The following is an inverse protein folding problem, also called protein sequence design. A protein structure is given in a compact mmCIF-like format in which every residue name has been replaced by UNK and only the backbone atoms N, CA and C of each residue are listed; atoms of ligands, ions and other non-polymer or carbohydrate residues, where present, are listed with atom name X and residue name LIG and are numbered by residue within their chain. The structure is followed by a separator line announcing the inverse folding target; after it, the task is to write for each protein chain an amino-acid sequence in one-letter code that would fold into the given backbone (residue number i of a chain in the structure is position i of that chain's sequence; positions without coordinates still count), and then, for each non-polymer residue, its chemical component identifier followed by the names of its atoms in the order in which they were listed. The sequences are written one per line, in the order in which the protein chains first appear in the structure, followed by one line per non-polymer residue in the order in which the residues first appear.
data_IF_442922303738
#
_entry.id   IF_442922303738
#
_cell.length_a   1.000
_cell.length_b   1.000
_cell.length_c   1.000
_cell.angle_alpha   90.00
_cell.angle_beta   90.00
_cell.angle_gamma   90.00
#
_symmetry.space_group_name_H-M   'P 1'
#
loop_
_entity.id
_entity.type
_entity.pdbx_description
1 polymer ?
#
# COMPACT_ATOMS: atom_id res chain seq x y z
N UNK A 1 -25.46 45.91 4.79
CA UNK A 1 -24.12 45.93 5.95
C UNK A 1 -23.87 45.85 7.23
N UNK A 2 -23.93 44.96 8.09
CA UNK A 2 -22.00 44.70 8.06
C UNK A 2 -21.29 43.37 8.25
N UNK A 3 -19.99 43.62 8.34
CA UNK A 3 -19.08 42.35 7.66
C UNK A 3 -18.97 41.88 9.11
N UNK A 4 -18.63 40.71 8.92
CA UNK A 4 -18.05 39.73 10.31
C UNK A 4 -16.86 38.82 9.68
N UNK A 5 -15.64 38.91 9.84
CA UNK A 5 -14.59 38.35 9.29
C UNK A 5 -14.34 37.00 10.01
N UNK A 6 -13.86 35.61 9.37
CA UNK A 6 -13.52 34.81 10.24
C UNK A 6 -12.10 34.71 9.64
N UNK A 7 -11.17 35.40 10.10
CA UNK A 7 -9.81 34.70 9.95
C UNK A 7 -9.40 32.99 10.95
N UNK A 8 -8.82 32.48 10.38
CA UNK A 8 -8.47 31.09 10.67
C UNK A 8 -6.76 31.49 11.22
N UNK A 9 -6.82 31.11 12.05
CA UNK A 9 -5.47 31.53 12.42
C UNK A 9 -4.86 30.15 13.00
N UNK A 10 -3.93 29.40 11.90
CA UNK A 10 -3.55 28.13 12.17
C UNK A 10 -2.61 28.31 13.51
N UNK A 11 -2.32 28.22 14.47
CA UNK A 11 -1.68 28.33 15.31
C UNK A 11 -1.37 26.50 15.41
N UNK A 12 0.30 26.68 14.96
CA UNK A 12 0.82 24.97 15.26
C UNK A 12 1.36 24.88 16.49
N UNK A 13 0.98 24.34 17.32
CA UNK A 13 1.73 23.96 18.35
C UNK A 13 2.27 22.62 18.50
N UNK A 14 3.63 22.63 17.93
CA UNK A 14 4.46 21.48 18.18
C UNK A 14 3.47 20.62 19.26
N UNK A 15 3.93 19.13 19.23
CA UNK A 15 3.76 18.06 20.23
C UNK A 15 2.15 17.84 20.09
N UNK A 16 1.62 17.03 20.10
CA UNK A 16 0.50 16.12 19.68
C UNK A 16 -0.80 16.30 19.53
N UNK A 17 -1.26 16.41 18.68
CA UNK A 17 -2.70 16.49 17.99
C UNK A 17 -3.64 15.35 18.97
N UNK A 18 -4.14 15.59 19.98
CA UNK A 18 -5.18 15.55 20.43
C UNK A 18 -6.56 15.68 19.73
N UNK A 19 -6.91 15.01 19.14
CA UNK A 19 -8.31 14.94 18.04
C UNK A 19 -9.54 14.65 19.51
N UNK A 20 -9.85 15.79 19.84
CA UNK A 20 -11.29 15.88 20.76
C UNK A 20 -12.04 15.48 20.00
N UNK A 21 -13.27 14.46 19.79
CA UNK A 21 -14.76 14.34 19.63
C UNK A 21 -15.59 14.37 20.80
N UNK A 22 -16.44 15.74 20.31
CA UNK A 22 -17.39 16.11 21.32
C UNK A 22 -18.63 15.44 20.47
N UNK A 23 -19.54 14.77 20.81
CA UNK A 23 -20.46 14.44 20.43
C UNK A 23 -21.95 15.22 20.94
N UNK A 24 -22.49 16.31 19.83
CA UNK A 24 -23.32 17.03 19.78
C UNK A 24 -24.69 16.40 19.97
N UNK A 25 -25.14 15.62 19.88
CA UNK A 25 -26.55 15.04 20.83
C UNK A 25 -26.23 14.09 21.82
N UNK A 26 -25.38 13.96 22.61
CA UNK A 26 -25.24 12.84 23.35
C UNK A 26 -24.95 13.25 24.98
N UNK A 27 -24.98 12.84 25.82
CA UNK A 27 -24.59 12.87 27.15
C UNK A 27 -23.28 12.08 27.39
N UNK A 28 -22.95 11.58 26.07
CA UNK A 28 -21.36 10.84 26.39
C UNK A 28 -19.94 12.03 26.67
N UNK A 29 -19.24 11.41 27.66
CA UNK A 29 -18.46 12.15 27.65
C UNK A 29 -17.12 12.59 26.00
N UNK A 30 -16.24 13.63 25.72
CA UNK A 30 -15.76 13.69 25.08
C UNK A 30 -14.79 12.55 24.81
N UNK A 31 -14.48 11.60 23.23
CA UNK A 31 -13.70 10.78 23.34
C UNK A 31 -12.41 11.23 22.70
N UNK A 32 -11.26 10.85 22.96
CA UNK A 32 -10.22 10.91 22.16
C UNK A 32 -9.30 9.61 21.26
N UNK A 33 -9.50 9.48 19.90
CA UNK A 33 -9.05 8.52 19.80
C UNK A 33 -7.52 8.27 19.24
N UNK A 34 -6.65 9.35 20.14
CA UNK A 34 -5.38 9.33 19.65
C UNK A 34 -4.74 9.33 21.32
N UNK A 35 -5.09 9.02 22.04
CA UNK A 35 -4.55 8.38 23.54
C UNK A 35 -4.04 7.12 23.60
N UNK A 36 -3.59 6.22 22.25
CA UNK A 36 -3.09 4.87 22.46
C UNK A 36 -1.49 5.92 22.83
N UNK A 37 -1.15 5.64 24.26
CA UNK A 37 0.03 5.83 25.14
C UNK A 37 0.84 4.93 24.78
N UNK A 38 2.43 5.60 23.99
CA UNK A 38 2.93 4.60 23.70
C UNK A 38 3.51 3.20 24.68
N UNK A 39 2.65 3.75 25.90
CA UNK A 39 2.92 2.55 26.97
C UNK A 39 1.80 1.49 26.39
N UNK A 40 0.31 1.82 25.82
CA UNK A 40 -0.68 0.85 25.66
C UNK A 40 -0.22 0.29 24.61
N UNK A 41 0.37 0.61 22.99
CA UNK A 41 1.31 0.28 22.07
C UNK A 41 2.23 -0.68 22.67
N UNK A 42 3.06 -0.87 23.61
CA UNK A 42 4.02 -2.09 23.58
C UNK A 42 3.32 -2.99 24.48
N UNK A 43 2.45 -2.80 25.73
CA UNK A 43 1.84 -3.46 26.11
C UNK A 43 1.02 -4.56 24.93
N UNK A 44 0.26 -4.21 24.12
CA UNK A 44 -0.48 -4.63 22.83
C UNK A 44 -0.21 -5.42 22.37
N UNK A 45 1.55 -5.09 22.16
CA UNK A 45 2.17 -5.61 21.39
C UNK A 45 3.01 -7.09 22.02
N UNK A 46 3.56 -6.92 23.57
CA UNK A 46 3.61 -7.97 24.17
C UNK A 46 3.00 -9.04 24.41
N UNK A 47 1.42 -8.76 24.49
CA UNK A 47 0.22 -9.80 24.61
C UNK A 47 0.05 -10.34 23.33
N UNK A 48 0.29 -9.40 21.92
CA UNK A 48 0.59 -10.36 20.46
C UNK A 48 1.22 -11.65 20.82
N UNK A 49 2.80 -11.47 20.91
CA UNK A 49 3.92 -11.84 21.02
C UNK A 49 3.83 -13.54 21.91
N UNK A 50 3.36 -13.02 23.08
CA UNK A 50 2.83 -14.57 23.89
C UNK A 50 1.67 -14.74 23.89
N UNK A 51 0.64 -14.25 23.05
CA UNK A 51 -0.53 -15.47 22.03
C UNK A 51 0.28 -16.39 21.04
N UNK A 52 1.03 -15.67 19.98
CA UNK A 52 1.87 -16.32 19.18
C UNK A 52 3.00 -17.77 19.88
N UNK A 53 3.58 -17.07 20.99
CA UNK A 53 4.73 -18.05 21.66
C UNK A 53 3.41 -19.59 22.62
N UNK A 54 2.48 -19.01 22.99
CA UNK A 54 1.34 -19.76 23.76
C UNK A 54 1.35 -20.87 22.54
N UNK A 55 0.57 -20.66 21.53
CA UNK A 55 0.16 -21.03 20.23
C UNK A 55 1.20 -22.32 19.60
N UNK A 56 2.50 -21.62 19.46
CA UNK A 56 3.79 -22.18 19.25
C UNK A 56 3.56 -23.44 20.23
N UNK A 57 3.50 -23.49 21.06
CA UNK A 57 3.68 -24.56 22.01
C UNK A 57 2.63 -25.47 22.41
N UNK A 58 0.80 -24.91 22.06
CA UNK A 58 -0.03 -26.10 21.89
C UNK A 58 0.15 -26.52 20.71
N UNK A 59 0.65 -26.39 19.71
CA UNK A 59 0.75 -26.68 18.70
C UNK A 59 2.43 -27.89 18.67
N UNK A 60 3.51 -27.78 19.84
CA UNK A 60 4.40 -28.28 19.84
C UNK A 60 4.66 -29.12 20.75
N UNK A 61 3.23 -29.58 21.47
CA UNK A 61 2.95 -30.58 22.30
C UNK A 61 1.98 -31.88 21.47
N UNK A 62 2.91 -32.97 20.82
CA UNK A 62 2.16 -33.82 20.39
C UNK A 62 1.27 -34.64 21.53
N UNK A 63 0.32 -34.38 21.83
CA UNK A 63 0.08 -35.60 22.80
C UNK A 63 0.05 -36.92 22.69
N UNK A 64 0.46 -37.63 23.45
CA UNK A 64 0.44 -39.15 23.52
C UNK A 64 -0.53 -39.84 23.25
N UNK A 65 -0.64 -40.63 21.93
CA UNK A 65 -2.07 -41.24 22.30
C UNK A 65 -2.81 -41.28 22.56
N UNK A 66 -3.91 -40.36 22.02
CA UNK A 66 -5.47 -40.13 22.22
C UNK A 66 -6.35 -39.79 21.37
N UNK A 67 -7.36 -40.32 21.07
CA UNK A 67 -8.05 -39.97 20.01
C UNK A 67 -8.64 -38.37 20.21
N UNK A 68 -8.83 -37.76 19.03
CA UNK A 68 -8.82 -36.35 18.78
C UNK A 68 -10.67 -36.17 19.54
N UNK A 69 -11.08 -35.56 20.16
CA UNK A 69 -12.70 -35.34 20.32
C UNK A 69 -12.80 -34.92 19.19
N UNK A 70 -13.92 -35.06 18.45
CA UNK A 70 -14.59 -34.41 17.13
C UNK A 70 -15.42 -33.26 17.48
N UNK A 71 -14.97 -32.10 17.56
CA UNK A 71 -15.41 -31.19 17.56
C UNK A 71 -15.98 -30.73 16.05
N UNK A 72 -17.12 -30.49 15.96
CA UNK A 72 -18.22 -30.15 15.25
C UNK A 72 -18.20 -28.87 14.05
N UNK A 73 -16.63 -28.24 14.09
CA UNK A 73 -16.72 -26.72 13.45
C UNK A 73 -15.39 -26.87 12.38
N UNK A 74 -15.48 -27.85 11.83
CA UNK A 74 -14.60 -27.81 10.65
C UNK A 74 -14.97 -28.03 9.10
N UNK A 75 -14.88 -26.69 8.22
CA UNK A 75 -15.94 -26.30 7.11
C UNK A 75 -15.32 -26.90 5.67
N UNK A 76 -14.38 -28.47 5.91
CA UNK A 76 -13.92 -28.78 5.06
C UNK A 76 -13.90 -30.49 5.50
N UNK A 77 -15.09 -30.57 4.78
CA UNK A 77 -15.34 -32.41 4.72
C UNK A 77 -14.83 -33.13 3.83
N UNK A 78 -14.12 -33.82 3.67
CA UNK A 78 -13.34 -34.75 3.20
C UNK A 78 -14.46 -36.05 2.86
N UNK A 79 -14.92 -36.13 1.54
CA UNK A 79 -15.39 -37.84 0.81
C UNK A 79 -14.10 -38.71 0.28
N UNK A 80 -13.93 -39.37 1.61
CA UNK A 80 -13.03 -40.41 0.67
C UNK A 80 -14.04 -41.78 0.50
N UNK A 81 -13.69 -42.15 -0.77
CA UNK A 81 -13.45 -43.08 -1.71
C UNK A 81 -14.59 -44.38 -1.57
N UNK A 82 -14.42 -45.10 -2.70
CA UNK A 82 -13.65 -46.46 -2.87
C UNK A 82 -14.76 -47.11 -4.47
N UNK A 83 -14.16 -46.93 -5.40
CA UNK A 83 -13.84 -48.37 -6.16
C UNK A 83 -14.17 -49.28 -6.80
N UNK A 84 -14.38 -49.19 -8.07
CA UNK A 84 -13.88 -50.41 -8.88
C UNK A 84 -13.80 -49.95 -10.62
N UNK A 85 -12.99 -50.21 -11.47
CA UNK A 85 -12.85 -50.95 -12.39
C UNK A 85 -13.58 -51.05 -13.63
N UNK A 86 -12.87 -50.33 -14.59
CA UNK A 86 -13.00 -51.37 -16.47
C UNK A 86 -12.82 -50.04 -17.51
N UNK A 87 -11.67 -50.03 -18.32
CA UNK A 87 -10.94 -50.60 -19.67
C UNK A 87 -11.85 -49.34 -20.70
N UNK A 88 -11.51 -48.35 -21.22
CA UNK A 88 -10.57 -48.29 -22.39
C UNK A 88 -9.96 -47.07 -22.52
N UNK A 89 -8.90 -46.95 -23.16
CA UNK A 89 -7.79 -46.13 -24.17
C UNK A 89 -7.97 -46.02 -25.63
N UNK A 90 -7.85 -45.30 -26.13
CA UNK A 90 -6.54 -44.26 -26.43
C UNK A 90 -7.11 -43.14 -27.07
N UNK A 91 -5.42 -42.28 -27.55
CA UNK A 91 -4.35 -41.26 -27.22
C UNK A 91 -4.78 -39.98 -27.55
N UNK A 92 -3.78 -39.25 -27.47
CA UNK A 92 -2.59 -38.21 -28.35
C UNK A 92 -3.45 -36.70 -28.07
N UNK A 93 -2.80 -35.52 -28.24
CA UNK A 93 -1.24 -35.09 -28.38
C UNK A 93 -0.86 -34.20 -27.28
N UNK A 94 0.78 -34.20 -27.41
CA UNK A 94 1.69 -32.93 -26.51
C UNK A 94 1.93 -32.11 -27.29
N UNK A 95 1.52 -30.87 -27.10
CA UNK A 95 1.98 -29.92 -27.57
C UNK A 95 1.74 -28.66 -26.57
N UNK A 96 2.70 -27.93 -25.89
CA UNK A 96 3.90 -27.24 -26.56
C UNK A 96 4.42 -27.05 -25.65
N UNK A 97 5.72 -26.25 -25.28
CA UNK A 97 6.35 -25.54 -24.31
C UNK A 97 5.97 -24.26 -25.25
N UNK A 98 5.50 -23.25 -24.43
CA UNK A 98 6.20 -21.71 -24.60
C UNK A 98 6.48 -21.23 -23.87
N UNK A 99 7.68 -21.14 -22.79
CA UNK A 99 7.58 -20.41 -22.27
C UNK A 99 7.35 -18.90 -22.33
N UNK A 100 6.51 -18.59 -22.48
CA UNK A 100 6.45 -16.30 -22.56
C UNK A 100 7.49 -16.56 -21.66
N UNK A 101 8.97 -15.86 -22.55
CA UNK A 101 10.26 -15.32 -21.62
C UNK A 101 9.32 -13.95 -21.49
N UNK A 102 9.36 -14.08 -20.12
CA UNK A 102 8.90 -12.48 -19.68
C UNK A 102 9.15 -11.55 -20.33
N UNK A 103 8.07 -11.01 -21.49
CA UNK A 103 8.43 -9.65 -22.33
C UNK A 103 8.70 -8.77 -21.27
N UNK A 104 9.66 -8.37 -20.89
CA UNK A 104 9.83 -6.94 -20.14
C UNK A 104 9.28 -5.57 -20.35
N UNK A 105 8.64 -5.27 -19.77
CA UNK A 105 7.58 -4.30 -20.25
C UNK A 105 8.21 -3.32 -21.13
N UNK A 106 7.80 -2.35 -22.00
CA UNK A 106 8.92 -1.14 -22.39
C UNK A 106 8.86 -0.43 -21.16
N UNK A 107 10.05 0.33 -20.57
CA UNK A 107 10.26 1.20 -19.68
C UNK A 107 9.68 2.50 -20.08
N UNK A 108 8.00 2.58 -19.94
CA UNK A 108 7.51 3.20 -20.33
C UNK A 108 6.05 3.79 -19.63
N UNK A 109 5.98 4.94 -19.13
CA UNK A 109 4.50 5.47 -18.28
C UNK A 109 3.41 4.98 -18.39
N UNK A 110 2.49 4.75 -18.21
CA UNK A 110 1.41 4.22 -18.10
C UNK A 110 0.35 4.70 -17.49
N UNK A 111 -0.57 4.81 -17.69
CA UNK A 111 -2.02 5.60 -17.24
C UNK A 111 -2.94 4.36 -16.92
N UNK A 112 -3.58 4.05 -15.41
CA UNK A 112 -4.82 2.96 -15.57
C UNK A 112 -5.28 3.76 -14.13
N UNK A 113 -6.59 3.44 -14.35
CA UNK A 113 -7.84 3.22 -13.58
C UNK A 113 -8.20 1.85 -12.84
N UNK A 114 -8.17 1.68 -11.37
CA UNK A 114 -8.70 1.07 -10.71
C UNK A 114 -9.68 1.02 -9.68
N UNK A 115 -10.41 0.12 -9.23
CA UNK A 115 -11.74 -0.05 -8.40
C UNK A 115 -10.77 -0.30 -7.17
N UNK A 116 -10.69 0.10 -6.07
CA UNK A 116 -9.86 -0.18 -4.71
C UNK A 116 -10.75 0.00 -3.81
N UNK A 117 -10.71 -0.52 -2.37
CA UNK A 117 -11.85 -0.88 -1.55
C UNK A 117 -12.04 0.80 -0.62
N UNK A 118 -11.03 1.43 -0.94
CA UNK A 118 -11.51 3.35 -1.09
C UNK A 118 -12.25 3.92 -2.37
N UNK A 119 -12.59 3.55 -3.17
CA UNK A 119 -13.14 3.61 -4.60
C UNK A 119 -12.04 3.78 -5.74
N UNK A 120 -12.71 4.29 -6.64
CA UNK A 120 -11.66 4.55 -7.71
C UNK A 120 -10.23 5.24 -7.65
N UNK A 121 -9.32 4.44 -7.92
CA UNK A 121 -8.11 5.06 -7.70
C UNK A 121 -7.17 5.57 -9.35
N UNK A 122 -7.15 6.58 -9.34
CA UNK A 122 -6.23 6.68 -10.61
C UNK A 122 -4.79 6.49 -10.63
N UNK A 123 -3.69 5.83 -11.69
CA UNK A 123 -2.23 5.59 -11.20
C UNK A 123 -1.64 5.88 -12.45
N UNK A 124 -0.66 6.55 -12.13
CA UNK A 124 0.43 7.10 -13.01
C UNK A 124 1.68 6.43 -12.85
N UNK A 125 2.31 5.18 -13.45
CA UNK A 125 3.34 4.27 -13.39
C UNK A 125 4.12 3.73 -14.21
N UNK A 126 5.30 3.79 -13.73
CA UNK A 126 6.61 3.28 -14.74
C UNK A 126 7.21 2.00 -14.04
N UNK A 127 7.72 0.94 -15.05
CA UNK A 127 8.39 -0.29 -14.10
C UNK A 127 9.67 -0.29 -15.02
N UNK A 128 10.90 -0.86 -14.16
CA UNK A 128 12.03 -1.35 -14.63
C UNK A 128 12.31 -1.70 -13.88
N UNK A 129 12.79 -3.23 -14.70
CA UNK A 129 13.12 -4.73 -13.96
C UNK A 129 12.12 -4.41 -13.22
N UNK A 130 12.88 -5.19 -12.15
CA UNK A 130 12.14 -5.32 -10.53
C UNK A 130 11.88 -3.86 -9.97
N UNK A 131 12.39 -2.99 -10.51
CA UNK A 131 11.34 -1.72 -9.61
C UNK A 131 10.21 -1.42 -10.11
N UNK A 132 9.08 -0.97 -9.74
CA UNK A 132 7.62 -0.14 -9.86
C UNK A 132 7.98 1.56 -9.71
N UNK A 133 7.84 2.55 -10.46
CA UNK A 133 7.52 3.58 -9.57
C UNK A 133 6.20 4.59 -10.13
N UNK A 134 5.72 4.77 -9.32
CA UNK A 134 4.11 5.64 -9.85
C UNK A 134 3.80 6.42 -8.52
N UNK A 135 2.56 7.47 -9.02
CA UNK A 135 1.63 8.55 -8.15
C UNK A 135 0.58 7.81 -8.47
N UNK A 136 -0.52 7.89 -7.37
CA UNK A 136 -1.59 7.06 -7.13
C UNK A 136 -2.85 8.25 -6.76
N UNK A 137 -3.82 8.21 -6.48
CA UNK A 137 -4.82 9.24 -5.80
C UNK A 137 -6.45 8.95 -6.16
N UNK A 138 -7.06 9.55 -5.25
CA UNK A 138 -8.36 9.44 -5.43
C UNK A 138 -8.51 10.75 -6.16
N UNK A 139 -9.70 11.15 -6.88
CA UNK A 139 -10.31 12.41 -7.03
C UNK A 139 -10.46 13.40 -6.25
N UNK A 140 -9.97 14.64 -6.12
CA UNK A 140 -9.83 15.41 -4.84
C UNK A 140 -8.68 15.59 -4.03
N UNK A 141 -7.75 14.49 -3.97
CA UNK A 141 -6.98 14.24 -3.00
C UNK A 141 -5.91 14.94 -3.61
N UNK A 142 -4.65 14.60 -3.01
CA UNK A 142 -3.17 14.61 -3.10
C UNK A 142 -2.68 13.26 -3.61
N UNK A 143 -1.31 13.38 -5.10
CA UNK A 143 -1.53 12.72 -4.55
C UNK A 143 -0.01 11.48 -3.90
N UNK A 144 -0.11 10.57 -3.77
CA UNK A 144 0.33 9.44 -2.79
C UNK A 144 1.80 9.28 -4.04
N UNK A 145 3.10 9.14 -3.93
CA UNK A 145 3.88 8.35 -4.57
C UNK A 145 4.13 7.17 -4.18
N UNK A 146 4.66 6.26 -4.98
CA UNK A 146 4.99 4.81 -4.68
C UNK A 146 6.12 4.09 -5.03
N UNK A 147 7.05 3.30 -4.39
CA UNK A 147 7.95 2.63 -4.91
C UNK A 147 8.07 0.99 -4.52
N UNK A 148 8.04 0.17 -5.46
CA UNK A 148 8.13 -1.43 -5.22
C UNK A 148 9.98 -1.46 -5.65
N UNK A 149 10.45 -2.64 -4.85
CA UNK A 149 11.89 -2.60 -5.23
C UNK A 149 12.90 -2.70 -4.63
N UNK A 150 12.79 -1.33 -4.19
CA UNK A 150 14.36 -0.27 -3.61
C UNK A 150 14.06 -0.18 -2.13
N UNK A 151 13.07 0.10 -1.48
CA UNK A 151 13.15 0.53 0.27
C UNK A 151 12.61 -0.82 1.06
N UNK A 152 13.01 -0.53 2.56
CA UNK A 152 12.76 -1.66 3.56
C UNK A 152 12.44 -0.83 4.78
N UNK A 153 11.39 -1.74 5.14
CA UNK A 153 10.59 -0.73 6.35
C UNK A 153 10.15 0.62 6.49
N UNK A 154 9.95 1.37 7.35
CA UNK A 154 9.97 2.55 7.22
C UNK A 154 11.12 3.58 6.69
N UNK A 155 11.01 4.33 5.76
CA UNK A 155 11.75 5.34 5.69
C UNK A 155 11.28 6.66 4.86
N UNK A 156 12.34 7.83 4.65
CA UNK A 156 11.91 9.18 4.17
C UNK A 156 13.27 9.11 2.75
N UNK A 157 11.86 9.42 1.91
CA UNK A 157 12.71 9.68 0.33
C UNK A 157 12.72 10.82 -0.07
N UNK A 158 13.57 11.08 -0.97
CA UNK A 158 14.01 12.61 -1.51
C UNK A 158 13.33 12.01 -3.11
N UNK A 159 12.97 13.21 -3.76
CA UNK A 159 12.39 13.03 -5.07
C UNK A 159 12.90 14.34 -5.65
N UNK A 160 13.11 14.08 -6.66
CA UNK A 160 14.32 15.14 -7.18
C UNK A 160 13.97 15.00 -8.83
N UNK A 161 13.66 15.61 -9.75
CA UNK A 161 13.77 15.58 -11.21
C UNK A 161 14.51 16.49 -11.44
N UNK A 162 15.14 15.93 -12.99
CA UNK A 162 16.86 16.93 -13.40
C UNK A 162 17.15 17.70 -12.14
N UNK A 163 17.71 19.25 -12.15
CA UNK A 163 18.11 20.17 -11.84
C UNK A 163 17.34 21.20 -10.74
N UNK A 164 15.73 20.27 -10.78
CA UNK A 164 14.46 20.91 -9.75
C UNK A 164 14.72 20.91 -8.54
N UNK A 165 13.78 21.90 -7.63
CA UNK A 165 13.97 21.68 -6.12
C UNK A 165 13.37 20.10 -5.87
N UNK A 166 14.33 19.51 -4.93
CA UNK A 166 13.93 18.46 -4.28
C UNK A 166 12.82 18.51 -3.16
N UNK A 167 12.06 17.41 -3.31
CA UNK A 167 10.67 16.92 -2.21
C UNK A 167 11.01 16.07 -1.31
N UNK A 168 10.88 16.17 0.09
CA UNK A 168 10.92 15.05 0.86
C UNK A 168 9.69 14.14 1.03
N UNK A 169 9.65 13.53 1.33
CA UNK A 169 8.37 12.42 2.48
C UNK A 169 8.98 11.51 2.98
N UNK A 170 8.08 11.38 3.61
CA UNK A 170 8.10 9.98 4.92
C UNK A 170 7.34 9.06 4.21
N UNK A 171 7.40 7.95 4.17
CA UNK A 171 6.79 6.44 3.61
C UNK A 171 7.09 5.51 4.44
N UNK A 172 6.25 4.38 4.28
CA UNK A 172 6.24 2.84 5.07
C UNK A 172 6.25 2.12 3.96
N UNK A 173 6.51 0.89 4.08
CA UNK A 173 5.95 -0.43 3.25
C UNK A 173 4.28 -0.72 3.52
N UNK A 174 3.66 -0.54 2.40
CA UNK A 174 2.04 -1.15 2.54
C UNK A 174 1.89 -2.90 2.45
N UNK A 175 1.73 -3.28 3.98
CA UNK A 175 1.91 -4.99 3.60
C UNK A 175 0.88 -5.46 2.57
N UNK A 176 0.09 -5.04 2.12
CA UNK A 176 -1.13 -5.44 1.24
C UNK A 176 -0.28 -6.00 0.03
N UNK A 177 -0.05 -4.21 -0.55
CA UNK A 177 1.04 -4.10 -1.82
C UNK A 177 2.07 -4.42 -1.98
N UNK A 178 2.91 -4.29 -0.70
CA UNK A 178 4.57 -4.90 -0.78
C UNK A 178 5.23 -3.87 -1.66
N UNK A 179 4.62 -2.63 -1.90
CA UNK A 179 5.68 -1.43 -2.01
C UNK A 179 5.46 -0.39 -1.22
N UNK A 180 6.62 0.76 -1.13
CA UNK A 180 6.20 1.70 -0.22
C UNK A 180 5.75 2.90 -0.49
N UNK A 181 4.98 3.53 0.01
CA UNK A 181 3.85 4.87 0.08
C UNK A 181 4.79 5.75 0.48
N UNK A 182 4.04 6.71 -0.16
CA UNK A 182 4.84 7.95 0.29
C UNK A 182 3.59 9.21 -0.06
N UNK A 183 3.36 9.53 0.97
CA UNK A 183 1.96 10.68 1.26
C UNK A 183 2.41 12.24 1.04
N UNK A 184 1.32 12.78 1.04
CA UNK A 184 1.79 14.72 0.76
C UNK A 184 2.63 14.89 0.24
N UNK A 185 3.14 14.22 -0.99
CA UNK A 185 3.29 14.47 -2.39
C UNK A 185 3.11 16.03 -3.07
N UNK A 186 3.88 16.93 -3.39
CA UNK A 186 2.63 17.90 -3.90
C UNK A 186 2.67 18.25 -5.42
N UNK A 187 0.99 18.68 -5.73
CA UNK A 187 0.85 18.59 -7.47
C UNK A 187 2.45 19.33 -8.15
N UNK A 188 2.95 20.56 -7.81
CA UNK A 188 4.17 20.89 -8.06
C UNK A 188 5.55 19.67 -9.06
N UNK A 189 4.96 18.24 -8.05
CA UNK A 189 6.02 17.55 -8.25
C UNK A 189 5.89 16.67 -9.93
N UNK A 190 4.71 16.45 -9.87
CA UNK A 190 3.49 15.65 -11.09
C UNK A 190 3.93 17.14 -12.50
N UNK A 191 3.74 18.02 -11.71
CA UNK A 191 4.24 19.23 -13.01
C UNK A 191 5.81 19.03 -13.47
N UNK A 192 6.74 18.92 -12.60
CA UNK A 192 8.28 18.68 -12.85
C UNK A 192 8.43 17.58 -13.52
N UNK A 193 7.50 16.32 -13.38
CA UNK A 193 7.35 15.11 -13.74
C UNK A 193 7.28 15.41 -15.81
N UNK A 194 6.08 15.52 -15.35
CA UNK A 194 5.38 16.05 -16.52
C UNK A 194 6.60 16.73 -18.04
N UNK A 195 7.27 17.55 -17.20
CA UNK A 195 8.20 18.59 -17.80
C UNK A 195 9.41 17.81 -18.05
N UNK A 196 9.98 16.98 -17.15
CA UNK A 196 11.47 16.28 -16.95
C UNK A 196 11.86 15.55 -17.71
N UNK A 197 13.14 14.73 -17.40
CA UNK A 197 14.08 13.98 -18.10
C UNK A 197 14.39 13.05 -17.52
N UNK A 198 14.34 12.77 -16.05
CA UNK A 198 14.62 12.21 -15.33
C UNK A 198 14.07 12.20 -13.64
N UNK A 199 13.07 10.83 -13.16
CA UNK A 199 13.19 11.26 -11.37
C UNK A 199 14.19 10.31 -11.04
N UNK A 200 15.02 11.05 -10.00
CA UNK A 200 15.40 10.03 -8.73
C UNK A 200 14.60 10.18 -7.47
N UNK A 201 15.11 9.04 -6.70
CA UNK A 201 13.96 8.99 -5.82
C UNK A 201 15.25 8.37 -4.64
N UNK A 202 15.98 8.83 -3.94
CA UNK A 202 16.96 8.88 -2.85
C UNK A 202 16.37 8.60 -1.32
N UNK A 203 16.23 7.41 -1.05
CA UNK A 203 16.08 6.71 0.67
C UNK A 203 17.30 7.51 1.47
N UNK A 204 16.79 7.61 3.17
CA UNK A 204 17.74 8.57 3.86
C UNK A 204 18.95 7.13 4.53
N UNK A 205 18.76 5.79 4.15
CA UNK A 205 20.02 4.93 3.86
C UNK A 205 20.69 4.81 2.64
N UNK A 206 20.34 5.61 1.85
CA UNK A 206 21.22 5.84 0.78
C UNK A 206 20.91 4.86 -0.64
N UNK A 207 19.86 4.06 0.20
CA UNK A 207 18.89 3.24 -1.61
C UNK A 207 18.36 4.57 -2.39
N UNK A 208 18.89 4.01 -3.89
CA UNK A 208 18.23 5.00 -5.04
C UNK A 208 18.20 4.29 -5.90
N UNK A 209 16.55 4.75 -6.40
CA UNK A 209 16.40 4.61 -8.45
C UNK A 209 16.21 5.47 -8.69
N UNK A 210 16.35 5.51 -10.23
CA UNK A 210 16.52 6.33 -11.45
C UNK A 210 15.59 6.24 -12.55
N UNK A 211 14.42 6.55 -12.75
CA UNK A 211 13.21 5.94 -13.82
C UNK A 211 13.40 7.25 -14.91
N UNK A 212 13.35 7.10 -16.11
CA UNK A 212 13.18 8.01 -17.28
C UNK A 212 12.11 8.61 -17.19
N UNK A 213 11.53 9.93 -17.64
CA UNK A 213 10.16 10.42 -17.75
C UNK A 213 10.04 10.80 -19.08
N UNK A 214 10.37 9.78 -19.90
CA UNK A 214 9.68 9.68 -21.16
C UNK A 214 8.94 8.96 -21.38
N UNK A 215 7.65 10.12 -22.17
CA UNK A 215 6.39 9.83 -21.92
C UNK A 215 5.53 9.98 -20.91
N UNK A 216 6.09 10.29 -19.37
CA UNK A 216 5.79 10.94 -18.28
C UNK A 216 4.37 11.70 -18.92
N UNK A 217 4.93 12.60 -19.53
CA UNK A 217 3.64 14.01 -19.69
C UNK A 217 2.50 13.03 -19.90
N UNK A 218 2.00 12.52 -20.97
CA UNK A 218 0.34 11.61 -21.29
C UNK A 218 -0.06 10.98 -20.12
N UNK A 219 1.06 10.00 -19.27
CA UNK A 219 0.05 9.55 -18.12
C UNK A 219 -0.31 10.33 -16.86
N UNK A 220 0.66 11.20 -16.89
CA UNK A 220 0.86 12.22 -15.50
C UNK A 220 -0.58 13.23 -15.66
N UNK A 221 -0.48 13.93 -16.93
CA UNK A 221 -1.28 14.91 -17.49
C UNK A 221 -3.11 13.77 -17.20
N UNK A 222 -3.44 12.40 -17.40
CA UNK A 222 -4.63 12.11 -17.49
C UNK A 222 -4.56 11.26 -15.72
N UNK A 223 -3.80 11.46 -14.89
CA UNK A 223 -3.70 11.84 -13.79
C UNK A 223 -4.18 12.36 -12.51
N UNK A 224 -3.78 13.75 -13.56
CA UNK A 224 -4.00 15.31 -13.34
C UNK A 224 -5.75 15.40 -13.19
N UNK A 225 -6.11 15.25 -14.86
CA UNK A 225 -6.94 14.97 -15.11
C UNK A 225 -8.18 14.03 -14.16
N UNK A 226 -7.81 13.09 -13.38
CA UNK A 226 -8.50 12.08 -12.38
C UNK A 226 -8.68 12.77 -11.51
N UNK A 227 -8.06 13.63 -10.78
CA UNK A 227 -7.95 14.44 -9.56
C UNK A 227 -8.65 15.64 -9.90
N UNK A 228 -9.00 15.90 -10.87
CA UNK A 228 -10.26 17.05 -11.21
C UNK A 228 -11.39 17.07 -11.44
N UNK A 229 -11.80 15.20 -11.12
CA UNK A 229 -13.20 14.89 -11.26
C UNK A 229 -13.92 15.10 -10.02
N UNK A 230 -15.04 15.60 -9.81
CA UNK A 230 -15.70 16.06 -8.59
C UNK A 230 -16.74 15.06 -9.02
#
# INVERSE_FOLDING_TARGET
MPKVSNSFIFVRTKYGSTLLIDFIDGNEPPWNPASFEKFEQQVSFKAYEQCLSDLSQMAADPAQGGSAPLSSTSPLKPEALNNADTSSAPPVVNKGADQAEAMVPPEQWQFSTREEDWGQTCYAEIQKRDVKVGFMGSPGEHPTGFVEGVFKGDTRATWHVDDKPAYVSDGGQNDYSGWHEFDQLPMDLLDQISSGKELAITGAKGERTVVSLKGASEAVSRLEACFGKH
#
